data_IF_044056656150
#
_entry.id   IF_044056656150
#
_cell.length_a   1.000
_cell.length_b   1.000
_cell.length_c   1.000
_cell.angle_alpha   90.00
_cell.angle_beta   90.00
_cell.angle_gamma   90.00
#
_symmetry.space_group_name_H-M   'P 1'
#
loop_
_entity.id
_entity.type
_entity.pdbx_description
1 polymer ?
#
# COMPACT_ATOMS: atom_id res chain seq x y z
N UNK A 1 5.48 26.32 39.19
CA UNK A 1 5.48 25.91 38.37
C UNK A 1 4.49 26.55 36.92
N UNK A 2 4.82 27.49 36.18
CA UNK A 2 3.73 27.99 35.37
C UNK A 2 4.27 27.42 34.15
N UNK A 3 2.91 27.08 33.49
CA UNK A 3 3.10 26.49 32.47
C UNK A 3 2.87 27.58 31.09
N UNK A 4 4.27 27.35 29.83
CA UNK A 4 4.06 28.62 28.97
C UNK A 4 2.40 28.25 27.96
N UNK A 5 2.34 29.67 27.87
CA UNK A 5 1.42 30.50 26.70
C UNK A 5 1.09 29.47 25.29
N UNK A 6 0.07 28.75 24.91
CA UNK A 6 -0.71 28.05 23.74
C UNK A 6 -0.08 29.05 22.50
N UNK A 7 0.86 28.53 21.95
CA UNK A 7 1.15 28.72 20.07
C UNK A 7 0.34 28.92 19.28
N UNK A 8 -0.57 29.64 19.05
CA UNK A 8 -1.49 30.09 17.69
C UNK A 8 -0.80 29.02 17.05
N UNK A 9 -1.61 28.06 16.61
CA UNK A 9 -1.44 27.17 15.15
C UNK A 9 -2.05 27.90 13.83
N UNK A 10 -0.88 28.85 13.26
CA UNK A 10 -1.32 29.01 11.69
C UNK A 10 -2.21 28.25 10.89
N UNK A 11 -3.47 28.77 10.40
CA UNK A 11 -4.27 27.89 9.30
C UNK A 11 -3.31 27.34 8.49
N UNK A 12 -3.33 25.94 8.29
CA UNK A 12 -2.69 25.08 7.07
C UNK A 12 -2.81 25.77 5.89
N UNK A 13 -2.31 26.26 5.06
CA UNK A 13 -1.69 26.44 3.57
C UNK A 13 -2.22 25.15 3.09
N UNK A 14 -3.08 24.53 2.39
CA UNK A 14 -3.52 23.40 2.37
C UNK A 14 -1.86 22.78 0.85
N UNK A 15 -1.20 22.08 1.38
CA UNK A 15 -0.15 21.48 1.04
C UNK A 15 -0.09 20.24 -0.04
N UNK A 16 0.43 20.41 -1.38
CA UNK A 16 0.37 19.81 -1.97
C UNK A 16 0.68 18.38 -1.50
N UNK A 17 -0.40 17.20 -2.00
CA UNK A 17 -0.17 15.68 -1.35
C UNK A 17 1.01 15.22 -1.05
N UNK A 18 2.27 15.51 -2.16
CA UNK A 18 3.34 14.74 -2.26
C UNK A 18 4.74 15.73 -2.55
N UNK A 19 5.19 15.11 -2.17
CA UNK A 19 6.77 16.21 -1.68
C UNK A 19 7.22 16.47 -3.27
N UNK A 20 7.99 17.63 -3.73
CA UNK A 20 8.05 18.26 -4.65
C UNK A 20 9.64 17.74 -5.36
N UNK A 21 10.06 17.06 -4.49
CA UNK A 21 11.74 16.64 -5.06
C UNK A 21 11.53 15.13 -5.64
N UNK A 22 10.27 14.84 -5.64
CA UNK A 22 10.57 13.28 -6.08
C UNK A 22 9.31 12.99 -7.36
N UNK A 23 9.74 12.38 -8.75
CA UNK A 23 9.63 12.35 -10.22
C UNK A 23 8.45 11.44 -9.69
N UNK A 24 8.41 10.56 -9.12
CA UNK A 24 7.58 9.30 -8.91
C UNK A 24 6.70 8.90 -7.53
N UNK A 25 6.02 8.88 -6.71
CA UNK A 25 6.30 8.93 -5.12
C UNK A 25 5.67 6.96 -5.68
N UNK A 26 6.40 6.41 -4.59
CA UNK A 26 6.10 4.87 -4.62
C UNK A 26 4.88 4.62 -3.18
N UNK A 27 3.79 4.56 -3.08
CA UNK A 27 2.65 4.20 -2.41
C UNK A 27 2.53 3.00 -1.59
N UNK A 28 2.84 2.33 -0.63
CA UNK A 28 2.72 0.83 -0.07
C UNK A 28 1.02 0.97 0.73
N UNK A 29 0.30 0.19 0.26
CA UNK A 29 -0.95 0.57 0.76
C UNK A 29 -1.55 -0.95 1.22
N UNK A 30 -2.01 -1.05 2.32
CA UNK A 30 -1.95 -2.28 3.19
C UNK A 30 -3.71 -2.15 3.73
N UNK A 31 -4.13 -3.31 4.38
CA UNK A 31 -4.89 -3.90 5.47
C UNK A 31 -4.18 -4.24 6.35
N UNK A 32 -3.74 -4.00 7.41
CA UNK A 32 -3.18 -4.38 8.41
C UNK A 32 -3.69 -4.57 9.89
N UNK A 33 -3.40 -6.08 10.18
CA UNK A 33 -3.76 -6.30 11.88
C UNK A 33 -2.89 -5.65 12.46
N UNK A 34 -3.59 -5.26 13.68
CA UNK A 34 -3.03 -4.41 14.96
C UNK A 34 -1.79 -5.42 15.17
N UNK A 35 -1.21 -6.10 14.77
CA UNK A 35 -0.28 -7.02 14.98
C UNK A 35 0.86 -7.06 13.92
N UNK A 36 0.51 -6.12 13.00
CA UNK A 36 1.17 -6.56 11.74
C UNK A 36 0.92 -6.86 10.93
N UNK A 37 0.18 -8.09 10.57
CA UNK A 37 -0.24 -8.66 9.52
C UNK A 37 -0.75 -8.65 8.48
N UNK A 38 -0.36 -8.77 7.02
CA UNK A 38 -0.85 -8.47 5.83
C UNK A 38 -1.68 -9.75 5.15
N UNK A 39 -1.31 -10.48 5.63
CA UNK A 39 -1.48 -11.86 4.96
C UNK A 39 -2.75 -11.85 4.86
N UNK A 40 -3.46 -12.55 3.79
CA UNK A 40 -4.72 -12.97 2.71
C UNK A 40 -5.84 -12.19 3.12
N UNK A 41 -5.97 -10.81 3.44
CA UNK A 41 -7.02 -9.99 4.09
C UNK A 41 -8.28 -10.19 2.98
N UNK A 42 -8.48 -10.30 1.98
CA UNK A 42 -9.06 -10.05 1.03
C UNK A 42 -9.95 -11.59 0.56
N UNK A 43 -9.41 -12.89 1.37
CA UNK A 43 -9.72 -14.16 1.29
C UNK A 43 -9.26 -15.22 0.44
N UNK A 44 -7.66 -14.67 -0.13
CA UNK A 44 -6.39 -15.61 -0.68
C UNK A 44 -6.46 -17.01 0.37
N UNK A 45 -6.43 -18.25 -0.98
CA UNK A 45 -6.24 -19.28 -0.19
C UNK A 45 -4.89 -19.50 0.46
N UNK A 46 -4.47 -20.34 1.43
CA UNK A 46 -3.40 -21.36 2.25
C UNK A 46 -3.14 -20.11 3.37
N UNK A 47 -4.19 -19.47 3.94
CA UNK A 47 -4.06 -18.88 5.22
C UNK A 47 -4.78 -19.36 6.10
N UNK A 48 -4.89 -19.69 7.17
CA UNK A 48 -5.94 -20.07 8.33
C UNK A 48 -7.12 -19.08 8.57
N UNK A 49 -6.62 -17.60 8.94
CA UNK A 49 -7.32 -16.83 8.84
C UNK A 49 -7.87 -15.54 7.13
N UNK A 50 -7.43 -16.33 6.51
CA UNK A 50 -7.96 -15.72 5.58
C UNK A 50 -9.83 -14.85 5.05
N UNK A 51 -9.33 -13.76 4.79
CA UNK A 51 -10.45 -13.26 4.76
C UNK A 51 -11.00 -12.41 5.75
N UNK A 52 -9.74 -12.33 6.68
CA UNK A 52 -10.24 -11.61 7.99
C UNK A 52 -10.48 -9.84 8.18
N UNK A 53 -10.35 -9.47 6.92
CA UNK A 53 -11.08 -8.34 6.86
C UNK A 53 -12.69 -8.09 6.67
N UNK A 54 -13.40 -8.96 6.40
CA UNK A 54 -14.68 -9.31 6.89
C UNK A 54 -15.23 -9.76 7.61
N UNK A 55 -14.50 -10.49 8.76
CA UNK A 55 -14.91 -11.34 9.06
C UNK A 55 -14.94 -10.97 10.80
N UNK A 56 -16.16 -10.67 11.65
CA UNK A 56 -16.37 -10.14 12.62
C UNK A 56 -15.94 -8.88 12.86
N UNK A 57 -16.13 -8.01 11.72
CA UNK A 57 -16.20 -6.16 11.91
C UNK A 57 -16.53 -5.90 10.88
N UNK A 58 -17.78 -5.35 11.12
CA UNK A 58 -19.00 -4.53 10.17
C UNK A 58 -18.36 -3.56 9.24
N UNK A 59 -18.54 -4.19 7.92
CA UNK A 59 -18.36 -3.22 6.63
C UNK A 59 -18.95 -1.66 6.94
N UNK A 60 -18.13 -0.70 6.88
CA UNK A 60 -18.16 0.45 6.89
C UNK A 60 -17.63 1.08 6.23
N UNK A 61 -18.69 1.97 4.92
CA UNK A 61 -17.42 2.55 3.81
C UNK A 61 -16.71 3.60 3.71
N UNK A 62 -16.91 4.38 4.34
CA UNK A 62 -16.00 5.70 4.81
C UNK A 62 -14.66 4.88 4.99
N UNK A 63 -14.87 4.34 5.98
CA UNK A 63 -12.93 3.54 6.28
C UNK A 63 -11.87 3.11 4.97
N UNK A 64 -13.22 2.84 4.33
CA UNK A 64 -12.36 2.19 2.38
C UNK A 64 -12.50 3.20 1.82
N UNK A 65 -12.55 4.56 1.43
CA UNK A 65 -12.81 5.98 0.66
C UNK A 65 -11.31 5.87 0.88
N UNK A 66 -10.45 6.33 1.18
CA UNK A 66 -8.82 5.66 1.05
C UNK A 66 -8.51 4.86 -0.42
N UNK A 67 -8.79 3.92 -0.45
CA UNK A 67 -8.78 3.28 -1.97
C UNK A 67 -9.66 3.48 -2.66
N UNK A 68 -10.88 4.77 -2.97
CA UNK A 68 -11.00 4.55 -4.25
C UNK A 68 -10.23 5.54 -4.35
N UNK A 69 -9.61 6.73 -3.58
CA UNK A 69 -9.05 7.76 -3.89
C UNK A 69 -7.60 7.71 -4.57
N UNK A 70 -6.81 6.08 -3.76
CA UNK A 70 -5.62 5.47 -4.61
C UNK A 70 -5.87 5.30 -5.61
N UNK A 71 -7.19 5.06 -6.12
CA UNK A 71 -7.77 4.70 -8.06
C UNK A 71 -7.79 5.69 -8.54
N UNK A 72 -8.08 6.84 -8.10
CA UNK A 72 -8.50 8.06 -8.94
C UNK A 72 -7.10 8.88 -9.22
N UNK A 73 -5.91 8.92 -7.80
CA UNK A 73 -4.83 9.87 -7.80
C UNK A 73 -3.73 8.87 -8.20
N UNK A 74 -3.56 7.20 -8.57
CA UNK A 74 -2.74 6.38 -9.18
C UNK A 74 -2.19 6.45 -10.25
N UNK A 75 -1.25 6.52 -11.00
CA UNK A 75 -1.36 6.23 -12.03
C UNK A 75 -0.32 5.09 -12.81
N UNK A 76 -0.01 4.23 -12.04
CA UNK A 76 0.16 2.73 -11.92
C UNK A 76 0.02 1.60 -10.39
N UNK A 77 -0.03 0.76 -10.62
CA UNK A 77 0.03 -0.87 -9.77
C UNK A 77 0.72 -1.49 -10.00
N UNK A 78 1.58 -1.94 -8.45
CA UNK A 78 2.54 -2.28 -8.22
C UNK A 78 2.69 -3.56 -7.39
N UNK A 79 3.22 -4.95 -8.01
CA UNK A 79 3.06 -6.13 -6.95
C UNK A 79 3.77 -7.14 -7.57
N UNK A 80 4.16 -7.79 -6.27
CA UNK A 80 5.06 -9.54 -6.44
C UNK A 80 4.30 -10.18 -7.43
N UNK A 81 4.50 -11.14 -7.70
CA UNK A 81 4.23 -12.05 -8.93
C UNK A 81 2.99 -12.92 -7.98
N UNK A 82 3.36 -13.12 -6.59
CA UNK A 82 2.22 -14.11 -6.34
C UNK A 82 0.99 -13.06 -5.84
N UNK A 83 0.72 -11.99 -5.67
CA UNK A 83 -0.06 -10.94 -6.18
C UNK A 83 -0.73 -10.75 -6.67
N UNK A 84 0.39 -10.67 -7.99
CA UNK A 84 -0.34 -10.62 -9.53
C UNK A 84 -1.15 -11.86 -9.96
N UNK A 85 -0.70 -13.37 -9.55
CA UNK A 85 -1.49 -14.62 -9.82
C UNK A 85 -2.40 -14.56 -9.11
N UNK A 86 -2.75 -13.97 -7.42
CA UNK A 86 -4.12 -13.56 -6.93
C UNK A 86 -4.96 -12.98 -7.29
N UNK A 87 -4.45 -12.05 -8.04
CA UNK A 87 -5.41 -11.05 -8.35
C UNK A 87 -5.68 -10.45 -9.76
N UNK A 88 -4.89 -10.95 -10.99
CA UNK A 88 -5.60 -10.67 -12.06
C UNK A 88 -6.17 -12.18 -12.55
N UNK A 89 -6.83 -13.00 -12.07
CA UNK A 89 -7.81 -13.70 -12.38
C UNK A 89 -9.18 -13.29 -11.82
N UNK A 90 -9.50 -12.35 -11.27
CA UNK A 90 -10.21 -11.80 -10.00
C UNK A 90 -10.87 -10.41 -10.08
N UNK A 91 -9.41 -9.57 -10.24
CA UNK A 91 -9.80 -7.96 -10.13
C UNK A 91 -10.30 -7.12 -11.81
N UNK A 92 -10.11 -7.89 -12.63
CA UNK A 92 -10.47 -7.23 -13.71
C UNK A 92 -12.28 -7.76 -14.01
N UNK A 93 -12.74 -8.43 -13.26
CA UNK A 93 -14.41 -8.38 -13.71
C UNK A 93 -15.01 -7.78 -12.09
N UNK A 94 -14.26 -6.87 -11.74
CA UNK A 94 -14.46 -6.25 -10.24
C UNK A 94 -14.85 -5.07 -10.36
N UNK A 95 -16.02 -4.48 -10.21
CA UNK A 95 -16.36 -2.88 -9.92
C UNK A 95 -15.64 -2.16 -9.50
N UNK A 96 -15.56 -2.26 -7.88
CA UNK A 96 -14.53 -2.08 -7.11
C UNK A 96 -12.84 -1.83 -7.54
N UNK A 97 -12.68 -2.13 -8.41
CA UNK A 97 -11.25 -2.23 -8.59
C UNK A 97 -11.18 -1.77 -10.43
N UNK A 98 -12.41 -1.00 -11.05
CA UNK A 98 -12.34 -0.76 -12.43
C UNK A 98 -11.04 0.17 -12.45
N UNK A 99 -10.78 1.07 -11.74
CA UNK A 99 -9.41 2.23 -12.13
C UNK A 99 -8.25 0.98 -12.24
N UNK A 100 -8.43 -0.01 -11.57
CA UNK A 100 -6.80 -0.44 -11.70
C UNK A 100 -6.57 -1.31 -12.98
N UNK A 101 -8.13 -1.45 -13.21
CA UNK A 101 -8.05 -1.29 -14.77
C UNK A 101 -7.32 -1.55 -15.87
N UNK A 102 -7.77 -0.12 -15.84
CA UNK A 102 -7.23 1.06 -16.87
C UNK A 102 -5.48 0.86 -16.76
N UNK A 103 -5.24 0.94 -15.53
CA UNK A 103 -3.65 1.39 -15.01
C UNK A 103 -2.65 0.40 -15.87
N UNK A 104 -1.33 1.05 -16.25
CA UNK A 104 -0.48 -0.02 -16.26
C UNK A 104 0.16 -0.82 -14.88
N UNK A 105 0.63 -2.36 -15.23
CA UNK A 105 1.14 -3.12 -14.10
C UNK A 105 2.12 -3.07 -13.91
N UNK A 106 3.21 -2.89 -12.77
CA UNK A 106 4.47 -3.21 -12.52
C UNK A 106 4.11 -4.22 -11.59
N UNK A 107 5.21 -5.89 -12.33
CA UNK A 107 4.83 -7.22 -11.29
C UNK A 107 7.03 -7.20 -11.17
N UNK A 108 6.97 -7.07 -9.83
CA UNK A 108 8.41 -7.42 -9.47
C UNK A 108 8.36 -9.08 -9.63
N UNK A 109 9.34 -9.26 -10.32
CA UNK A 109 9.50 -10.83 -10.37
C UNK A 109 10.95 -11.54 -10.84
N UNK A 110 11.75 -12.18 -10.61
CA UNK A 110 12.49 -12.58 -11.02
C UNK A 110 12.39 -13.85 -12.15
N UNK A 111 10.95 -14.34 -11.70
CA UNK A 111 10.94 -15.77 -12.36
C UNK A 111 9.48 -16.01 -13.20
N UNK A 112 8.84 -14.65 -12.88
CA UNK A 112 7.75 -13.82 -13.97
C UNK A 112 7.98 -14.42 -15.30
N UNK A 113 7.19 -15.00 -16.32
CA UNK A 113 7.42 -14.44 -17.89
C UNK A 113 6.39 -13.99 -18.40
N UNK A 114 6.91 -13.90 -19.52
CA UNK A 114 5.58 -13.55 -20.15
C UNK A 114 4.39 -13.73 -20.98
N UNK A 115 4.40 -14.97 -20.92
CA UNK A 115 3.25 -16.29 -21.13
C UNK A 115 2.39 -16.41 -20.02
N UNK A 116 3.09 -15.91 -18.40
CA UNK A 116 1.95 -15.94 -17.45
C UNK A 116 1.58 -14.57 -16.89
N UNK A 117 1.41 -13.70 -18.11
CA UNK A 117 0.64 -12.62 -18.31
C UNK A 117 -0.53 -12.81 -18.85
N UNK A 118 -1.99 -12.13 -18.21
CA UNK A 118 -2.67 -12.23 -18.83
C UNK A 118 -3.49 -10.80 -19.45
N UNK A 119 -4.06 -11.04 -20.69
CA UNK A 119 -4.52 -10.18 -21.55
C UNK A 119 -5.76 -9.47 -20.68
N UNK A 120 -6.60 -9.56 -19.82
CA UNK A 120 -7.99 -8.84 -19.50
C UNK A 120 -7.76 -7.85 -18.58
N UNK A 121 -6.19 -7.67 -18.18
CA UNK A 121 -5.79 -6.75 -16.64
C UNK A 121 -5.29 -5.40 -17.55
N UNK A 122 -5.15 -5.86 -18.50
CA UNK A 122 -4.62 -4.53 -19.21
C UNK A 122 -2.83 -4.23 -19.49
N UNK A 123 -1.91 -3.05 -19.71
CA UNK A 123 -0.53 -3.30 -19.70
C UNK A 123 -0.04 -3.65 -19.03
N UNK A 124 0.85 -4.92 -18.97
CA UNK A 124 1.43 -5.40 -17.60
C UNK A 124 2.88 -5.41 -18.14
N UNK A 125 4.08 -4.99 -17.15
CA UNK A 125 5.33 -4.63 -17.35
C UNK A 125 6.01 -5.87 -16.39
N UNK A 126 6.82 -6.55 -16.83
CA UNK A 126 7.72 -7.23 -15.34
C UNK A 126 9.02 -6.41 -14.93
N UNK A 127 9.28 -6.28 -13.95
CA UNK A 127 10.65 -5.28 -13.23
C UNK A 127 11.15 -6.87 -12.85
N UNK A 128 12.58 -6.48 -13.01
CA UNK A 128 13.39 -7.66 -13.09
C UNK A 128 14.21 -7.97 -10.95
N UNK A 129 14.47 -6.06 -10.70
CA UNK A 129 15.45 -6.02 -9.60
C UNK A 129 14.51 -4.99 -8.82
N UNK A 130 15.03 -4.42 -7.92
CA UNK A 130 15.15 -3.31 -7.28
C UNK A 130 15.58 -1.53 -8.01
N UNK A 131 16.33 -2.03 -8.93
CA UNK A 131 17.18 -1.10 -9.71
C UNK A 131 15.85 -0.42 -10.36
N UNK A 132 15.14 -1.46 -11.30
CA UNK A 132 14.50 -1.28 -12.16
C UNK A 132 13.15 -0.50 -11.44
N UNK A 133 12.85 -1.21 -10.33
CA UNK A 133 11.81 0.23 -9.86
C UNK A 133 12.82 1.46 -9.55
N UNK A 134 13.94 1.87 -8.83
CA UNK A 134 14.55 2.62 -8.38
C UNK A 134 14.38 3.76 -10.09
N UNK A 135 14.72 2.89 -11.11
CA UNK A 135 14.78 3.29 -12.47
C UNK A 135 13.55 4.19 -12.67
N UNK A 136 12.11 3.46 -12.45
CA UNK A 136 10.78 3.84 -12.61
C UNK A 136 10.41 4.68 -12.10
N UNK A 137 10.64 4.98 -10.67
CA UNK A 137 10.62 6.21 -9.61
C UNK A 137 11.26 7.61 -10.33
N UNK A 138 12.34 7.36 -10.87
CA UNK A 138 13.08 8.98 -11.53
C UNK A 138 12.17 9.07 -12.93
N UNK A 139 11.16 8.42 -13.64
CA UNK A 139 10.08 8.93 -14.40
C UNK A 139 9.23 10.04 -14.21
N UNK A 140 9.04 10.50 -14.91
CA UNK A 140 8.05 11.49 -14.52
C UNK A 140 6.21 10.87 -14.54
N UNK A 141 5.64 10.86 -13.52
CA UNK A 141 4.23 10.78 -13.37
C UNK A 141 3.32 10.37 -12.18
N UNK A 142 1.92 10.16 -12.54
CA UNK A 142 1.34 9.77 -10.89
C UNK A 142 1.82 9.03 -10.22
N UNK A 143 1.61 8.79 -8.64
CA UNK A 143 1.98 7.34 -7.86
C UNK A 143 2.10 5.88 -8.78
N UNK A 144 2.79 5.18 -8.10
CA UNK A 144 2.90 4.21 -8.22
C UNK A 144 2.29 3.41 -6.87
N UNK A 145 0.97 2.61 -6.86
CA UNK A 145 0.36 1.85 -5.54
C UNK A 145 1.19 1.04 -5.64
N UNK A 146 1.86 0.54 -4.45
CA UNK A 146 2.20 -0.65 -4.40
C UNK A 146 1.06 -1.73 -3.57
N UNK A 147 0.99 -2.85 -4.21
CA UNK A 147 -0.72 -3.32 -3.90
C UNK A 147 -0.81 -4.85 -3.41
N UNK A 148 -0.23 -4.92 -1.85
CA UNK A 148 -0.19 -6.64 -1.64
C UNK A 148 1.43 -6.77 -2.07
N UNK A 149 1.90 -7.99 -1.22
CA UNK A 149 3.31 -9.22 -1.48
C UNK A 149 3.94 -8.31 -0.37
N UNK A 150 3.59 -9.03 0.87
CA UNK A 150 4.54 -8.76 1.72
C UNK A 150 6.04 -8.89 1.69
N UNK A 151 6.82 -9.78 1.14
CA UNK A 151 7.84 -10.17 0.90
C UNK A 151 8.00 -8.41 -0.46
N UNK A 152 7.44 -8.21 -1.07
CA UNK A 152 7.96 -6.93 -1.74
C UNK A 152 8.03 -5.57 -0.98
N UNK A 153 7.02 -5.45 -0.14
CA UNK A 153 7.07 -4.33 0.95
C UNK A 153 8.27 -4.40 1.08
N UNK A 154 8.72 -5.68 2.07
CA UNK A 154 10.10 -6.06 2.79
C UNK A 154 11.33 -5.08 1.84
N UNK A 155 11.14 -5.73 0.40
CA UNK A 155 12.22 -5.08 -0.08
C UNK A 155 12.74 -4.00 -0.22
N UNK A 156 11.37 -3.35 -0.60
CA UNK A 156 11.07 -2.12 -1.39
C UNK A 156 11.21 -1.25 0.01
N UNK A 157 11.15 -1.15 1.11
CA UNK A 157 10.63 -0.66 2.71
C UNK A 157 12.47 -0.87 3.00
N UNK A 158 13.31 -1.83 2.66
CA UNK A 158 14.61 -2.28 3.21
C UNK A 158 15.68 -1.03 2.48
N UNK A 159 15.24 -0.98 1.25
CA UNK A 159 15.86 -0.64 0.13
C UNK A 159 15.74 1.06 0.22
N UNK A 160 14.89 1.83 1.22
CA UNK A 160 14.07 3.16 1.32
C UNK A 160 14.07 3.55 0.23
N UNK A 161 12.81 2.72 -0.87
CA UNK A 161 12.06 2.81 -2.04
C UNK A 161 10.87 3.46 -1.81
N UNK A 162 9.88 3.01 -0.81
CA UNK A 162 8.64 3.66 -0.56
C UNK A 162 8.48 5.08 0.55
N UNK A 163 7.72 6.36 -0.41
CA UNK A 163 7.67 7.37 0.02
C UNK A 163 6.54 7.50 1.09
N UNK A 164 5.78 6.56 1.25
CA UNK A 164 4.26 7.20 1.82
C UNK A 164 3.87 5.96 2.12
N UNK A 165 3.30 5.55 2.81
CA UNK A 165 2.17 4.20 3.21
C UNK A 165 0.93 4.91 3.65
N UNK A 166 -0.05 3.94 3.52
CA UNK A 166 -1.36 3.97 3.90
C UNK A 166 -2.05 3.04 3.89
N UNK A 167 -2.39 2.99 5.31
CA UNK A 167 -2.47 1.74 6.17
C UNK A 167 -3.83 1.84 6.60
N UNK A 168 -5.26 0.78 6.52
CA UNK A 168 -5.79 0.68 7.56
C UNK A 168 -5.48 -0.37 8.25
N UNK A 169 -5.64 -0.09 9.39
CA UNK A 169 -4.96 -0.76 10.83
C UNK A 169 -6.45 -1.39 11.05
N UNK A 170 -6.83 -3.13 11.55
CA UNK A 170 -7.98 -3.39 11.95
C UNK A 170 -7.17 -3.79 13.28
N UNK A 171 -8.56 -3.44 14.32
CA UNK A 171 -8.91 -4.10 15.63
C UNK A 171 -8.70 -5.33 15.92
N UNK A 172 -7.65 -5.91 15.31
CA UNK A 172 -8.09 -7.23 15.38
C UNK A 172 -6.24 -8.36 15.37
N UNK A 173 -5.99 -9.17 16.49
CA UNK A 173 -4.76 -9.83 16.26
C UNK A 173 -4.92 -11.49 15.88
N UNK A 174 -4.00 -11.41 14.67
CA UNK A 174 -3.57 -12.62 13.97
C UNK A 174 -2.83 -13.51 14.29
N UNK A 175 -1.95 -13.25 15.09
CA UNK A 175 -0.91 -13.81 15.80
C UNK A 175 0.49 -14.49 14.93
N UNK A 176 0.00 -15.54 13.69
CA UNK A 176 0.94 -16.10 12.43
C UNK A 176 0.64 -15.50 11.36
N UNK A 177 1.30 -14.91 10.66
CA UNK A 177 1.33 -14.50 8.79
C UNK A 177 2.10 -13.93 8.62
N UNK A 178 2.47 -13.45 7.22
CA UNK A 178 3.39 -12.35 6.79
C UNK A 178 2.98 -11.29 7.23
N UNK A 179 4.05 -10.39 7.82
CA UNK A 179 3.84 -8.87 8.62
C UNK A 179 4.23 -7.63 7.52
N UNK A 180 3.82 -6.29 7.82
CA UNK A 180 4.10 -5.80 7.11
C UNK A 180 5.55 -5.56 6.64
N UNK A 181 6.23 -5.42 7.61
CA UNK A 181 7.47 -4.70 7.62
C UNK A 181 8.48 -6.26 8.29
N UNK A 182 9.17 -6.01 7.59
CA UNK A 182 10.78 -7.18 7.58
C UNK A 182 11.05 -7.10 9.28
N UNK A 183 11.25 -8.35 9.86
CA UNK A 183 12.16 -8.49 11.18
C UNK A 183 13.72 -8.40 11.12
N UNK A 184 14.35 -8.05 9.46
CA UNK A 184 15.48 -7.80 9.51
C UNK A 184 15.98 -6.85 10.56
N UNK A 185 16.91 -6.99 11.24
CA UNK A 185 18.20 -5.57 12.22
C UNK A 185 18.55 -4.57 11.05
N UNK A 186 18.10 -3.59 11.41
CA UNK A 186 18.14 -2.27 10.39
C UNK A 186 17.93 -1.03 10.94
N UNK A 187 18.40 0.13 10.48
CA UNK A 187 18.76 1.39 10.90
C UNK A 187 17.09 2.00 11.67
N UNK A 188 16.89 2.25 12.52
CA UNK A 188 15.41 3.51 12.75
C UNK A 188 14.98 4.36 11.43
N UNK A 189 13.73 4.09 10.60
CA UNK A 189 13.42 5.01 10.06
C UNK A 189 12.38 5.86 10.64
N UNK A 190 12.23 7.08 10.80
CA UNK A 190 11.52 7.82 10.82
C UNK A 190 10.15 8.21 9.85
N UNK A 191 9.00 7.79 10.38
CA UNK A 191 7.89 8.33 9.76
C UNK A 191 7.24 9.64 10.18
N UNK A 192 6.73 10.54 9.37
CA UNK A 192 5.67 11.53 9.57
C UNK A 192 4.28 11.00 9.62
N UNK A 193 3.24 11.12 10.31
CA UNK A 193 2.19 11.19 10.35
C UNK A 193 1.24 12.27 9.65
N UNK A 194 0.57 12.15 8.50
CA UNK A 194 -0.11 12.89 7.17
C UNK A 194 -1.78 13.52 7.82
N UNK A 195 -1.93 12.03 8.05
CA UNK A 195 -3.25 11.56 7.55
C UNK A 195 -3.95 10.64 8.91
N UNK A 196 -4.57 11.22 10.12
CA UNK A 196 -5.17 10.04 10.12
C UNK A 196 -7.13 10.29 10.92
N UNK A 197 -7.57 8.80 10.99
CA UNK A 197 -9.10 8.67 11.12
C UNK A 197 -9.65 7.63 12.24
N UNK A 198 -9.89 7.27 12.77
CA UNK A 198 -10.52 6.50 13.38
C UNK A 198 -12.07 6.00 13.23
N UNK A 199 -12.28 5.07 12.68
CA UNK A 199 -13.92 4.90 12.27
C UNK A 199 -14.59 3.98 13.86
N UNK A 200 -15.73 3.99 13.91
CA UNK A 200 -16.52 3.24 14.52
C UNK A 200 -16.64 1.83 14.58
N UNK A 201 -16.23 1.69 13.98
CA UNK A 201 -16.23 -0.32 13.64
C UNK A 201 -14.48 -0.17 14.07
N UNK A 202 -14.20 -0.02 14.62
CA UNK A 202 -12.46 0.57 15.17
C UNK A 202 -11.48 0.31 14.40
N UNK A 203 -11.29 0.71 12.75
CA UNK A 203 -10.93 0.39 11.94
C UNK A 203 -9.88 1.96 11.93
N UNK A 204 -8.52 1.89 11.89
CA UNK A 204 -8.10 3.29 11.73
C UNK A 204 -7.51 3.11 10.36
N UNK A 205 -7.26 4.75 10.02
CA UNK A 205 -7.07 4.80 8.59
C UNK A 205 -5.70 6.13 9.20
N UNK A 206 -4.42 5.67 8.41
CA UNK A 206 -3.12 6.16 9.10
C UNK A 206 -2.25 6.64 7.76
N UNK A 207 -1.91 7.06 7.04
CA UNK A 207 -1.29 8.02 6.24
C UNK A 207 0.44 8.55 6.94
N UNK A 208 1.18 8.33 6.04
CA UNK A 208 2.26 8.15 6.72
C UNK A 208 3.69 8.45 5.25
N UNK A 209 4.17 9.21 5.77
CA UNK A 209 5.34 10.11 4.79
C UNK A 209 6.74 9.62 5.73
N UNK A 210 7.12 8.81 4.57
CA UNK A 210 8.96 8.14 4.85
C UNK A 210 9.55 9.49 5.36
N UNK A 211 10.18 10.04 6.30
CA UNK A 211 11.36 11.38 6.16
C UNK A 211 12.59 10.38 5.92
N UNK A 212 13.74 11.60 5.16
CA UNK A 212 14.23 11.32 4.33
C UNK A 212 15.73 12.59 4.93
#
# INVERSE_FOLDING_TARGET
MTFPATRSLNPCKARRPYPEDIMRTLISTAFVSLDGVVEAPGGEPGYRNSGWTFKGIDFLPEAYEIKGREQEEAGALMMGRRSYEAFSPVWPGMEEFAGYKAMPKYVVSTTLTEDGLVDTWGETHILRSLDDVAALKETDGAPVIVHGSATLNHALSDAGLIDRYHLLVFPLLLGAGKRLFSAADKDTRHLRLVEHEAFPNGIQKNVFDVVR
#
